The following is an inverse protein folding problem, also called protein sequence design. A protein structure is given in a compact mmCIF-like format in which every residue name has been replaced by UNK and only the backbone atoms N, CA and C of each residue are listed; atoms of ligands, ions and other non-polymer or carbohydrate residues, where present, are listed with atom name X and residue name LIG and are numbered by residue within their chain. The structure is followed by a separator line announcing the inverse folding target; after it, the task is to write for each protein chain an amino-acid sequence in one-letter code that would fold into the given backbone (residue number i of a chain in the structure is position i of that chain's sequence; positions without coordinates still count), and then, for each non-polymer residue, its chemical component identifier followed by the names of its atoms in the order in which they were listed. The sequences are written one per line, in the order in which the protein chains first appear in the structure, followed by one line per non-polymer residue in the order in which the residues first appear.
data_IF_379706376984
#
_entry.id   IF_379706376984
#
_cell.length_a   1.000
_cell.length_b   1.000
_cell.length_c   1.000
_cell.angle_alpha   90.00
_cell.angle_beta   90.00
_cell.angle_gamma   90.00
#
_symmetry.space_group_name_H-M   'P 1'
#
loop_
_entity.id
_entity.type
_entity.pdbx_description
1 polymer ?
#
# COMPACT_ATOMS: atom_id res chain seq x y z
N UNK A 1 -1.18 -7.34 -34.23
CA UNK A 1 -0.48 -6.38 -32.40
C UNK A 1 -1.86 -6.01 -32.38
N UNK A 2 -2.46 -6.65 -31.37
CA UNK A 2 -3.81 -5.60 -30.50
C UNK A 2 -3.90 -4.28 -30.65
N UNK A 3 -4.77 -3.94 -31.54
CA UNK A 3 -5.09 -1.89 -31.12
C UNK A 3 -5.36 -1.82 -29.91
N UNK A 4 -4.73 -1.03 -29.47
CA UNK A 4 -5.20 -0.55 -27.71
C UNK A 4 -5.82 0.49 -27.95
N UNK A 5 -7.11 1.08 -27.21
CA UNK A 5 -7.85 2.09 -27.35
C UNK A 5 -7.20 3.23 -26.42
N UNK A 6 -7.44 4.40 -27.24
CA UNK A 6 -6.78 5.89 -26.61
C UNK A 6 -7.20 6.27 -25.35
N UNK A 7 -8.22 5.73 -24.78
CA UNK A 7 -8.71 5.96 -23.43
C UNK A 7 -7.59 4.81 -22.28
N UNK A 8 -7.36 3.74 -22.59
CA UNK A 8 -6.44 2.84 -21.91
C UNK A 8 -5.15 2.91 -22.10
N UNK A 9 -4.60 3.76 -23.23
CA UNK A 9 -3.22 4.28 -23.49
C UNK A 9 -3.09 5.64 -22.48
N UNK A 10 -4.13 6.30 -22.53
CA UNK A 10 -4.04 7.39 -21.28
C UNK A 10 -3.73 7.02 -20.13
N UNK A 11 -4.69 5.55 -19.72
CA UNK A 11 -4.50 5.35 -18.33
C UNK A 11 -3.56 4.85 -18.39
N UNK A 12 -3.10 4.46 -18.76
CA UNK A 12 -0.81 3.50 -18.78
C UNK A 12 -0.52 4.55 -18.63
N UNK A 13 -0.46 5.90 -19.30
CA UNK A 13 0.60 6.73 -19.16
C UNK A 13 0.27 7.40 -18.35
N UNK A 14 -0.97 7.76 -17.13
CA UNK A 14 -1.34 8.58 -16.42
C UNK A 14 -0.43 8.16 -14.81
N UNK A 15 -0.07 9.33 -15.04
CA UNK A 15 0.69 9.72 -13.32
C UNK A 15 1.90 9.04 -13.62
N UNK A 16 2.73 8.97 -14.90
CA UNK A 16 4.04 8.85 -14.77
C UNK A 16 4.96 10.24 -14.23
N UNK A 17 5.67 9.76 -12.93
CA UNK A 17 6.63 10.50 -12.73
C UNK A 17 7.87 10.36 -13.59
N UNK A 18 8.34 11.55 -14.06
CA UNK A 18 9.81 11.23 -15.11
C UNK A 18 10.76 11.15 -14.32
N UNK A 19 10.77 11.18 -12.98
CA UNK A 19 11.85 11.18 -12.68
C UNK A 19 11.32 10.59 -10.70
N UNK A 20 12.11 9.76 -10.06
CA UNK A 20 12.14 9.23 -9.01
C UNK A 20 13.56 9.64 -8.46
N UNK A 21 13.70 10.42 -7.03
CA UNK A 21 15.00 11.30 -6.63
C UNK A 21 15.38 9.83 -5.88
N UNK A 22 16.45 9.33 -5.81
CA UNK A 22 17.10 8.13 -4.97
C UNK A 22 17.01 8.53 -3.78
N UNK A 23 16.79 9.98 -3.07
CA UNK A 23 16.90 10.06 -1.74
C UNK A 23 15.44 9.80 -1.25
N UNK A 24 14.29 9.85 -1.96
CA UNK A 24 12.82 9.51 -2.15
C UNK A 24 13.01 8.04 -1.63
N UNK A 25 13.29 7.00 -2.51
CA UNK A 25 13.51 6.00 -2.17
C UNK A 25 13.65 5.28 -0.88
N UNK A 26 15.05 5.58 -0.90
CA UNK A 26 15.72 6.17 0.90
C UNK A 26 14.71 6.07 2.01
N UNK A 27 13.97 7.09 1.65
CA UNK A 27 13.16 7.88 2.71
C UNK A 27 12.31 6.93 3.28
N UNK A 28 11.78 5.97 1.93
CA UNK A 28 10.61 4.95 1.90
C UNK A 28 11.48 3.83 2.57
N UNK A 29 11.91 3.04 1.80
CA UNK A 29 12.62 2.15 2.37
C UNK A 29 13.44 2.09 4.40
N UNK A 30 13.55 3.07 4.68
CA UNK A 30 13.83 3.88 5.98
C UNK A 30 12.50 3.57 6.70
N UNK A 31 11.53 4.36 6.14
CA UNK A 31 10.25 4.18 6.91
C UNK A 31 9.80 2.89 6.87
N UNK A 32 9.76 2.11 5.90
CA UNK A 32 9.91 0.53 5.83
C UNK A 32 10.32 -0.59 7.03
N UNK A 33 11.65 0.21 7.06
CA UNK A 33 12.59 -0.66 8.06
C UNK A 33 11.39 -0.30 9.39
N UNK A 34 11.41 1.04 9.32
CA UNK A 34 11.40 1.82 11.23
C UNK A 34 9.85 0.69 11.57
N UNK A 35 8.40 0.44 10.34
CA UNK A 35 7.69 -0.26 10.69
C UNK A 35 7.74 -1.61 10.83
N UNK A 36 8.77 -2.50 10.16
CA UNK A 36 9.05 -3.35 10.51
C UNK A 36 9.64 -3.81 11.49
N UNK A 37 10.46 -3.04 12.39
CA UNK A 37 11.33 -3.07 13.54
C UNK A 37 9.81 -2.86 14.36
N UNK A 38 9.17 -1.54 14.56
CA UNK A 38 7.81 -1.74 15.50
C UNK A 38 7.30 -2.93 15.33
N UNK A 39 6.83 -3.54 14.17
CA UNK A 39 6.33 -4.57 14.03
C UNK A 39 6.81 -5.64 15.20
N UNK A 40 8.22 -5.90 14.96
CA UNK A 40 9.02 -7.11 15.82
C UNK A 40 8.38 -7.04 17.38
N UNK A 41 8.91 -5.76 17.70
CA UNK A 41 8.75 -5.52 19.24
C UNK A 41 7.48 -5.69 19.70
N UNK A 42 6.44 -5.53 19.17
CA UNK A 42 5.05 -5.59 19.15
C UNK A 42 4.54 -6.88 19.32
N UNK A 43 5.24 -7.86 18.02
CA UNK A 43 4.82 -9.32 18.15
C UNK A 43 5.56 -10.04 19.40
N UNK A 44 6.52 -9.28 19.86
CA UNK A 44 7.59 -10.07 21.25
C UNK A 44 6.68 -9.70 22.27
N UNK A 45 6.25 -8.53 22.52
CA UNK A 45 4.95 -8.48 23.64
C UNK A 45 4.10 -8.73 23.19
N UNK A 46 3.28 -9.75 22.51
CA UNK A 46 2.39 -10.62 22.33
C UNK A 46 2.20 -12.04 22.26
N UNK A 47 1.50 -12.91 22.16
CA UNK A 47 1.45 -14.23 21.94
C UNK A 47 1.34 -14.90 20.74
N UNK A 48 2.16 -13.74 19.39
CA UNK A 48 2.68 -14.24 18.28
C UNK A 48 3.24 -15.42 17.93
N UNK A 49 3.21 -16.58 16.84
CA UNK A 49 3.96 -17.46 16.33
C UNK A 49 5.08 -16.84 16.37
N UNK A 50 6.61 -17.60 16.46
CA UNK A 50 8.07 -16.90 16.51
C UNK A 50 8.03 -16.96 14.66
N UNK A 51 7.25 -17.60 14.05
CA UNK A 51 7.41 -17.53 11.96
C UNK A 51 7.28 -16.12 11.90
N UNK A 52 6.49 -15.40 13.18
CA UNK A 52 6.77 -13.66 11.80
C UNK A 52 7.99 -12.80 12.37
N UNK A 53 8.75 -13.28 13.12
CA UNK A 53 9.91 -12.40 13.19
C UNK A 53 10.19 -13.22 11.79
N UNK A 54 10.55 -14.35 11.99
CA UNK A 54 11.31 -14.67 10.17
C UNK A 54 11.00 -14.08 8.93
N UNK A 55 9.50 -14.30 8.98
CA UNK A 55 9.16 -13.85 7.99
C UNK A 55 9.17 -12.17 7.76
N UNK A 56 9.28 -11.31 8.32
CA UNK A 56 9.75 -9.83 8.56
C UNK A 56 10.27 -9.57 8.34
N UNK A 57 11.28 -10.19 8.67
CA UNK A 57 13.05 -10.15 8.57
C UNK A 57 13.38 -10.43 6.85
N UNK A 58 12.77 -11.69 6.33
CA UNK A 58 12.98 -11.84 4.84
C UNK A 58 12.19 -11.31 3.94
N UNK A 59 10.97 -10.39 4.14
CA UNK A 59 10.24 -9.67 3.73
C UNK A 59 10.93 -8.45 3.89
N UNK A 60 11.44 -7.54 4.51
CA UNK A 60 12.21 -6.74 5.04
C UNK A 60 13.51 -7.04 3.47
N UNK A 61 14.61 -7.93 3.93
CA UNK A 61 15.42 -8.21 2.43
C UNK A 61 14.78 -8.28 1.49
N UNK A 62 13.94 -8.80 1.30
CA UNK A 62 13.08 -9.24 0.18
C UNK A 62 13.12 -7.79 -0.95
N UNK A 63 11.98 -6.70 0.26
CA UNK A 63 11.86 -5.44 -0.39
C UNK A 63 12.87 -4.61 -0.83
N UNK A 64 14.08 -4.36 0.23
CA UNK A 64 14.81 -3.86 -0.05
C UNK A 64 15.67 -4.10 -1.28
N UNK A 65 16.06 -5.29 -1.66
CA UNK A 65 16.63 -5.84 -2.86
C UNK A 65 15.86 -5.42 -4.69
N UNK A 66 14.22 -5.67 -3.95
CA UNK A 66 13.75 -5.61 -5.21
C UNK A 66 13.60 -3.46 -4.95
N UNK A 67 13.53 -2.52 -4.32
CA UNK A 67 13.47 -1.58 -4.37
C UNK A 67 14.88 -0.64 -4.84
N UNK A 68 16.23 -1.20 -4.00
CA UNK A 68 17.21 -0.57 -4.01
C UNK A 68 17.90 -0.06 -5.71
N UNK A 69 18.07 1.23 -5.66
CA UNK A 69 18.48 1.70 -6.95
C UNK A 69 20.03 2.47 -6.65
N UNK A 70 21.07 2.37 -7.18
CA UNK A 70 22.21 3.39 -7.19
C UNK A 70 22.11 4.95 -7.95
N UNK A 71 21.09 4.94 -8.65
CA UNK A 71 20.92 6.12 -9.37
C UNK A 71 19.33 6.67 -9.18
N UNK A 72 18.93 8.12 -9.42
CA UNK A 72 17.82 8.05 -9.97
C UNK A 72 17.03 7.31 -11.14
N UNK A 73 15.76 7.29 -10.85
CA UNK A 73 14.77 6.40 -11.42
C UNK A 73 13.87 6.69 -12.58
N UNK A 74 13.89 6.76 -13.87
CA UNK A 74 13.32 7.04 -15.00
C UNK A 74 12.64 6.53 -15.50
N UNK A 75 11.22 6.73 -16.33
CA UNK A 75 10.39 6.12 -17.13
C UNK A 75 9.88 4.74 -17.00
N UNK A 76 9.85 3.95 -17.43
CA UNK A 76 8.81 2.73 -17.08
C UNK A 76 9.22 2.04 -16.02
N UNK A 77 10.73 2.30 -15.28
CA UNK A 77 10.92 1.46 -13.94
C UNK A 77 10.26 2.48 -12.45
N UNK A 78 10.01 3.82 -12.95
CA UNK A 78 8.95 4.48 -11.76
C UNK A 78 7.93 3.72 -11.49
N UNK A 79 7.05 2.97 -12.10
CA UNK A 79 6.16 2.00 -12.20
C UNK A 79 6.50 0.96 -11.35
N UNK A 80 7.15 0.11 -11.74
CA UNK A 80 7.93 -1.11 -10.95
C UNK A 80 8.58 -0.46 -8.90
N UNK A 81 8.96 0.78 -8.80
CA UNK A 81 9.30 0.77 -7.45
C UNK A 81 7.99 1.38 -7.10
N UNK A 82 7.13 1.92 -7.65
CA UNK A 82 5.92 2.41 -6.68
C UNK A 82 5.00 1.35 -6.29
N UNK A 83 4.97 0.63 -7.52
CA UNK A 83 4.29 -0.90 -7.36
C UNK A 83 4.84 -1.60 -6.38
N UNK A 84 5.92 -2.19 -6.15
CA UNK A 84 7.00 -2.75 -5.06
C UNK A 84 6.33 -1.83 -3.89
N UNK A 85 6.57 -0.47 -3.77
CA UNK A 85 6.53 0.41 -2.52
C UNK A 85 5.40 -0.19 -1.82
N UNK A 86 4.26 0.62 -2.66
CA UNK A 86 2.47 0.18 -2.90
C UNK A 86 2.38 -1.23 -1.85
N UNK A 87 2.79 -2.15 -2.53
CA UNK A 87 2.56 -3.79 -2.42
C UNK A 87 3.29 -3.78 -0.99
N UNK A 88 4.56 -3.58 -1.00
CA UNK A 88 5.35 -3.58 0.30
C UNK A 88 4.32 -3.35 1.87
N UNK A 89 3.99 -2.13 1.73
CA UNK A 89 3.20 -1.20 2.66
C UNK A 89 1.96 -1.77 2.64
N UNK A 90 1.42 -1.95 2.14
CA UNK A 90 0.31 -2.90 1.78
C UNK A 90 0.05 -4.39 3.17
N UNK A 91 1.06 -5.20 2.27
CA UNK A 91 1.84 -5.89 3.09
C UNK A 91 1.70 -6.29 5.05
N UNK A 92 2.91 -4.76 4.74
CA UNK A 92 3.02 -4.48 6.33
C UNK A 92 1.97 -3.80 7.03
N UNK A 93 1.35 -3.04 6.62
CA UNK A 93 -0.02 -2.44 7.48
C UNK A 93 -1.05 -3.91 7.71
N UNK A 94 -1.25 -4.91 6.82
CA UNK A 94 -1.98 -5.78 7.08
C UNK A 94 -1.74 -7.11 8.11
N UNK A 95 -0.34 -7.20 7.87
CA UNK A 95 0.17 -7.78 8.95
C UNK A 95 0.19 -7.02 10.33
N UNK A 96 0.34 -5.78 10.46
CA UNK A 96 0.32 -5.11 11.97
C UNK A 96 -0.64 -5.04 12.76
N UNK A 97 -1.68 -4.76 11.24
CA UNK A 97 -3.31 -5.14 11.78
C UNK A 97 -3.91 -6.11 12.55
N UNK A 98 -2.85 -7.51 12.08
CA UNK A 98 -3.33 -9.02 12.56
C UNK A 98 -2.39 -8.95 13.94
N UNK A 99 -1.54 -8.67 14.01
CA UNK A 99 -0.32 -8.70 15.38
C UNK A 99 -1.49 -7.60 16.46
N UNK A 100 -1.74 -6.69 16.20
CA UNK A 100 -2.87 -6.23 16.90
C UNK A 100 -4.06 -6.58 17.37
N UNK A 101 -4.54 -7.30 16.70
CA UNK A 101 -5.98 -7.84 16.58
C UNK A 101 -5.76 -9.39 16.84
N UNK A 102 -4.57 -10.17 16.66
CA UNK A 102 -4.46 -11.69 17.46
C UNK A 102 -4.24 -11.02 18.99
N UNK A 103 -3.43 -9.42 19.29
CA UNK A 103 -3.45 -9.48 20.82
C UNK A 103 -4.54 -9.54 21.55
N UNK A 104 -5.91 -8.87 20.56
CA UNK A 104 -7.45 -9.00 21.97
C UNK A 104 -8.15 -10.25 21.38
N UNK A 105 -7.68 -11.23 20.59
CA UNK A 105 -9.11 -12.49 20.20
C UNK A 105 -8.09 -13.82 20.90
N UNK A 106 -8.88 -14.58 21.49
CA UNK A 106 -9.19 -15.99 21.62
C UNK A 106 -8.36 -16.63 20.79
N UNK A 107 -7.32 -17.58 21.17
CA UNK A 107 -6.67 -18.39 20.02
C UNK A 107 -7.64 -19.00 19.22
N UNK A 108 -8.91 -19.66 19.68
CA UNK A 108 -9.44 -20.15 19.36
C UNK A 108 -10.36 -19.74 18.01
N UNK A 109 -10.27 -18.48 17.66
CA UNK A 109 -11.07 -17.49 17.05
C UNK A 109 -9.83 -17.06 15.36
N UNK A 110 -8.58 -17.38 15.67
CA UNK A 110 -7.86 -17.06 14.81
C UNK A 110 -7.96 -17.54 13.49
N UNK A 111 -7.76 -18.61 13.33
CA UNK A 111 -8.56 -19.04 12.33
C UNK A 111 -9.30 -18.66 11.51
N UNK A 112 -10.61 -18.77 12.42
CA UNK A 112 -11.79 -18.04 11.30
C UNK A 112 -11.53 -16.44 11.18
N UNK A 113 -11.20 -16.28 11.90
CA UNK A 113 -10.50 -14.33 11.43
C UNK A 113 -9.76 -14.31 10.44
N UNK A 114 -8.79 -15.06 10.27
CA UNK A 114 -8.28 -14.94 8.79
C UNK A 114 -8.61 -15.48 7.81
N UNK A 115 -9.54 -16.77 7.64
CA UNK A 115 -10.62 -16.70 6.44
C UNK A 115 -11.18 -15.61 5.77
N UNK A 116 -11.89 -14.68 7.31
CA UNK A 116 -12.45 -13.56 6.96
C UNK A 116 -11.89 -12.83 6.27
N UNK A 117 -10.93 -12.38 7.13
CA UNK A 117 -9.63 -11.22 6.48
C UNK A 117 -9.16 -11.82 5.10
N UNK A 118 -8.91 -12.79 4.68
CA UNK A 118 -8.61 -13.21 3.32
C UNK A 118 -9.66 -12.83 2.35
N UNK A 119 -10.86 -13.64 2.40
CA UNK A 119 -12.21 -13.19 1.69
C UNK A 119 -12.20 -11.43 1.61
N UNK A 120 -12.01 -10.79 2.40
CA UNK A 120 -12.44 -9.13 2.48
C UNK A 120 -11.02 -8.85 1.71
N UNK A 121 -9.54 -9.18 1.44
CA UNK A 121 -8.61 -8.76 0.68
C UNK A 121 -9.35 -9.16 -0.81
N UNK A 122 -9.37 -10.27 -1.05
CA UNK A 122 -10.51 -11.20 -2.29
C UNK A 122 -11.05 -10.14 -3.46
N UNK A 123 -12.10 -9.83 -2.49
CA UNK A 123 -13.23 -8.77 -2.49
C UNK A 123 -12.85 -7.35 -2.88
N UNK A 124 -11.75 -6.94 -2.06
CA UNK A 124 -11.00 -5.57 -2.27
C UNK A 124 -10.51 -5.61 -3.51
N UNK A 125 -9.73 -6.65 -3.68
CA UNK A 125 -9.05 -6.88 -5.19
C UNK A 125 -9.50 -6.65 -6.41
N UNK A 126 -10.59 -7.59 -6.24
CA UNK A 126 -11.80 -7.48 -7.27
C UNK A 126 -12.33 -5.93 -7.19
N UNK A 127 -12.83 -5.72 -6.61
CA UNK A 127 -13.60 -4.03 -6.58
C UNK A 127 -12.93 -3.17 -7.21
N UNK A 128 -11.59 -3.22 -6.83
CA UNK A 128 -10.56 -2.08 -6.72
C UNK A 128 -10.31 -2.26 -8.73
N UNK A 129 -10.38 -3.69 -9.42
CA UNK A 129 -10.11 -3.83 -10.59
C UNK A 129 -11.17 -3.28 -11.60
N UNK A 130 -12.63 -3.63 -10.46
CA UNK A 130 -13.95 -2.96 -11.30
C UNK A 130 -13.49 -1.38 -11.47
N UNK A 131 -13.34 -1.05 -10.68
CA UNK A 131 -13.05 0.54 -10.34
C UNK A 131 -12.49 1.05 -11.15
N UNK A 132 -11.47 0.82 -11.75
CA UNK A 132 -10.30 0.91 -12.55
C UNK A 132 -11.07 1.07 -13.93
N UNK A 133 -11.29 0.08 -13.79
CA UNK A 133 -11.83 -0.38 -15.60
C UNK A 133 -12.88 0.93 -16.07
N UNK A 134 -14.09 0.68 -14.71
CA UNK A 134 -14.73 1.97 -14.92
C UNK A 134 -14.38 3.10 -15.41
N UNK A 135 -13.35 3.71 -14.38
CA UNK A 135 -12.84 5.12 -15.01
C UNK A 135 -12.02 4.88 -15.92
N UNK A 136 -11.52 3.32 -16.54
CA UNK A 136 -10.71 3.82 -17.93
C UNK A 136 -12.36 4.00 -18.80
N UNK A 137 -13.02 3.40 -19.22
CA UNK A 137 -14.28 3.68 -19.26
C UNK A 137 -15.20 4.86 -19.41
N UNK A 138 -14.83 5.40 -18.23
CA UNK A 138 -15.55 7.17 -18.66
C UNK A 138 -14.43 8.34 -18.45
N UNK A 139 -13.03 7.74 -19.20
CA UNK A 139 -12.33 8.48 -19.69
C UNK A 139 -11.62 9.64 -18.79
N UNK A 140 -11.78 9.53 -17.37
CA UNK A 140 -11.05 10.30 -16.25
C UNK A 140 -9.95 10.74 -16.37
N UNK A 141 -8.78 9.29 -17.04
CA UNK A 141 -7.52 9.83 -17.34
C UNK A 141 -7.25 10.69 -18.16
N UNK A 142 -8.00 11.67 -19.18
CA UNK A 142 -7.71 12.58 -19.89
C UNK A 142 -6.96 13.48 -19.44
N UNK A 143 -6.21 14.22 -20.04
CA UNK A 143 -5.03 15.12 -19.13
C UNK A 143 -5.20 16.54 -18.90
N UNK A 144 -6.84 16.84 -19.07
CA UNK A 144 -6.73 17.85 -19.52
C UNK A 144 -7.35 19.06 -18.01
N UNK A 145 -7.58 17.32 -16.86
CA UNK A 145 -7.68 18.17 -15.05
C UNK A 145 -6.38 17.94 -14.50
N UNK A 146 -6.19 19.57 -14.40
CA UNK A 146 -5.07 20.23 -13.42
C UNK A 146 -5.57 19.73 -11.79
N UNK A 147 -5.17 18.36 -11.48
CA UNK A 147 -5.56 17.81 -10.04
C UNK A 147 -4.04 17.19 -9.75
N UNK A 148 -3.15 17.89 -10.04
CA UNK A 148 -1.55 17.35 -8.98
C UNK A 148 -1.62 19.36 -8.19
N UNK A 149 -2.08 18.78 -7.13
CA UNK A 149 -1.60 19.62 -6.36
C UNK A 149 -2.73 19.72 -5.30
N UNK A 150 -2.88 18.91 -4.30
CA UNK A 150 -3.90 18.87 -2.98
C UNK A 150 -4.03 17.35 -2.31
N UNK A 151 -3.14 16.38 -2.79
CA UNK A 151 -2.85 15.74 -1.62
C UNK A 151 -2.19 15.42 -0.31
N UNK A 152 -0.82 16.63 -0.20
CA UNK A 152 -0.50 16.67 0.95
C UNK A 152 -1.29 17.67 1.77
N UNK A 153 -1.79 18.53 1.36
CA UNK A 153 -2.48 19.47 2.37
C UNK A 153 -3.93 18.31 2.84
N UNK A 154 -4.35 17.79 2.37
CA UNK A 154 -5.41 16.47 2.47
C UNK A 154 -4.62 15.27 3.21
N UNK A 155 -3.35 15.05 3.01
CA UNK A 155 -2.73 13.64 4.40
C UNK A 155 -2.20 14.77 5.46
N UNK A 156 -1.71 15.98 5.35
CA UNK A 156 -1.58 16.75 6.81
C UNK A 156 -2.81 16.97 7.71
N UNK A 157 -4.09 17.37 6.99
CA UNK A 157 -5.25 17.54 7.41
C UNK A 157 -5.67 16.41 7.95
N UNK A 158 -5.70 15.22 7.02
CA UNK A 158 -5.58 13.67 7.94
C UNK A 158 -5.18 13.48 9.04
N UNK A 159 -4.05 13.53 9.05
CA UNK A 159 -3.08 13.16 10.36
C UNK A 159 -3.37 13.79 11.11
N UNK A 160 -3.46 15.65 11.36
CA UNK A 160 -3.91 16.35 12.60
C UNK A 160 -5.61 15.80 12.77
N UNK A 161 -6.39 15.18 12.54
CA UNK A 161 -7.54 14.93 12.85
C UNK A 161 -7.31 13.37 13.59
N UNK A 162 -6.75 12.61 12.75
CA UNK A 162 -6.18 11.62 13.32
C UNK A 162 -5.58 11.49 14.53
N UNK A 163 -4.22 12.53 14.78
CA UNK A 163 -3.93 12.17 16.57
C UNK A 163 -5.06 12.74 17.29
N UNK A 164 -5.98 13.96 17.15
CA UNK A 164 -7.19 14.65 17.66
C UNK A 164 -8.04 13.75 17.94
N UNK A 165 -8.54 12.20 17.35
CA UNK A 165 -9.06 11.53 17.40
C UNK A 165 -8.58 10.38 18.38
N UNK A 166 -7.24 10.03 17.82
CA UNK A 166 -6.54 9.18 18.54
C UNK A 166 -6.37 9.54 20.17
N UNK A 167 -6.14 10.68 20.30
CA UNK A 167 -6.01 11.86 21.74
C UNK A 167 -7.52 11.36 22.72
N UNK A 168 -8.75 11.53 21.79
CA UNK A 168 -10.31 11.75 22.50
C UNK A 168 -10.48 10.03 22.79
N UNK A 169 -9.96 9.47 21.98
CA UNK A 169 -10.30 7.99 22.00
C UNK A 169 -9.33 7.06 23.17
N UNK A 170 -8.03 7.60 23.26
CA UNK A 170 -7.60 6.98 24.35
C UNK A 170 -7.82 7.04 26.06
N UNK A 171 -8.31 8.44 25.98
CA UNK A 171 -9.02 9.19 27.34
C UNK A 171 -10.27 8.56 27.74
N UNK A 172 -11.33 7.45 26.77
CA UNK A 172 -12.42 6.95 27.20
C UNK A 172 -12.70 5.89 26.67
N UNK A 173 -12.03 5.02 26.18
CA UNK A 173 -11.88 3.54 25.45
C UNK A 173 -11.50 2.69 25.85
N UNK A 174 -12.22 1.42 26.39
CA UNK A 174 -11.07 0.72 27.15
C UNK A 174 -9.93 0.02 26.31
N UNK A 175 -8.98 -0.23 26.46
CA UNK A 175 -7.57 -0.44 25.95
C UNK A 175 -7.73 -1.17 24.82
N UNK A 176 -8.58 -2.55 25.18
CA UNK A 176 -8.97 -3.66 24.68
C UNK A 176 -9.29 -3.26 23.11
N UNK A 177 -10.78 -2.18 23.01
CA UNK A 177 -11.46 -1.81 21.80
C UNK A 177 -10.14 -0.91 21.21
N UNK A 178 -9.39 -0.48 21.87
CA UNK A 178 -8.48 0.84 21.38
C UNK A 178 -7.38 0.05 20.38
N UNK A 179 -7.20 -0.91 21.11
CA UNK A 179 -5.85 -1.74 19.98
C UNK A 179 -6.82 -2.56 18.96
N UNK A 180 -8.10 -2.92 19.05
CA UNK A 180 -8.42 -3.24 17.88
C UNK A 180 -9.12 -2.29 16.70
N UNK A 181 -9.65 -1.29 17.30
CA UNK A 181 -9.64 0.21 16.68
C UNK A 181 -8.06 0.57 15.60
N UNK A 182 -7.07 0.66 16.41
CA UNK A 182 -5.76 0.40 15.83
C UNK A 182 -5.56 -0.61 14.41
N UNK A 183 -6.06 -1.44 14.94
CA UNK A 183 -5.64 -2.66 14.01
C UNK A 183 -6.76 -2.76 12.40
N UNK A 184 -7.75 -2.41 13.03
CA UNK A 184 -8.34 -2.14 11.99
C UNK A 184 -8.15 -0.76 11.16
N UNK A 185 -7.55 -0.22 11.29
CA UNK A 185 -6.98 1.25 10.70
C UNK A 185 -5.82 0.99 9.88
N UNK A 186 -5.47 -0.28 10.42
CA UNK A 186 -3.86 -0.53 9.82
C UNK A 186 -4.31 -1.41 8.21
N UNK A 187 -5.73 -1.96 8.71
CA UNK A 187 -6.47 -2.90 7.32
C UNK A 187 -7.08 -1.89 6.16
N UNK A 188 -7.51 -0.79 6.76
CA UNK A 188 -8.08 0.30 6.07
C UNK A 188 -6.64 0.82 5.25
N UNK A 189 -5.54 0.68 6.06
CA UNK A 189 -4.64 1.61 5.24
C UNK A 189 -4.21 0.63 4.28
N UNK A 190 -3.69 -0.76 4.47
CA UNK A 190 -3.49 -1.92 3.47
C UNK A 190 -4.29 -2.30 2.67
N UNK A 191 -5.35 -2.25 2.76
CA UNK A 191 -6.22 -1.95 1.54
C UNK A 191 -6.53 -1.05 0.24
N UNK A 192 -6.40 -0.11 1.02
CA UNK A 192 -5.95 1.56 0.31
C UNK A 192 -4.63 1.78 -0.41
N UNK A 193 -3.59 1.03 -0.15
CA UNK A 193 -1.98 0.79 -0.14
C UNK A 193 -2.17 -0.90 -1.39
N UNK A 194 -3.20 -1.38 -1.39
CA UNK A 194 -3.12 -3.05 -2.24
C UNK A 194 -3.83 -2.38 -3.58
N UNK A 195 -4.46 -1.02 -4.08
CA UNK A 195 -4.44 -0.15 -5.32
C UNK A 195 -3.02 -0.12 -6.15
N UNK A 196 -1.72 -0.08 -5.30
CA UNK A 196 -0.29 -0.04 -5.78
C UNK A 196 -0.30 -1.20 -6.89
N UNK A 197 -1.06 -2.83 -7.02
CA UNK A 197 -1.17 -3.41 -7.81
C UNK A 197 -0.87 -3.00 -9.20
N UNK A 198 -2.30 -1.72 -9.45
CA UNK A 198 -2.13 -1.18 -10.92
C UNK A 198 -1.04 -0.86 -11.79
N UNK A 199 0.17 -0.22 -10.53
CA UNK A 199 1.54 -0.40 -11.10
C UNK A 199 2.07 -1.03 -11.99
N UNK A 200 2.04 -2.37 -11.44
CA UNK A 200 2.23 -3.50 -11.94
C UNK A 200 2.10 -3.44 -13.13
N UNK A 201 0.04 -3.71 -13.41
CA UNK A 201 -0.19 -4.10 -14.55
C UNK A 201 0.02 -2.66 -15.53
N UNK A 202 0.15 -1.42 -15.19
CA UNK A 202 1.01 -0.47 -15.95
C UNK A 202 2.43 -0.68 -16.53
N UNK A 203 3.31 -1.22 -15.69
CA UNK A 203 4.66 -1.16 -16.05
C UNK A 203 4.75 -2.73 -17.16
N UNK A 204 3.96 -3.78 -17.25
CA UNK A 204 4.07 -4.85 -17.77
C UNK A 204 2.89 -4.59 -19.71
N UNK A 205 1.96 -3.35 -19.32
CA UNK A 205 1.48 -3.06 -20.29
C UNK A 205 2.47 -2.47 -21.58
N UNK A 206 3.59 -1.63 -20.16
CA UNK A 206 4.01 -0.17 -20.81
C UNK A 206 5.14 -1.29 -21.78
N UNK A 207 5.80 -2.52 -21.41
CA UNK A 207 7.12 -2.87 -22.04
C UNK A 207 6.25 -3.92 -22.87
N UNK A 208 4.78 -4.50 -22.73
CA UNK A 208 4.20 -5.33 -23.77
C UNK A 208 4.33 -4.38 -24.90
N UNK A 209 3.88 -3.23 -24.77
CA UNK A 209 3.54 -2.38 -26.05
C UNK A 209 4.44 -1.48 -26.75
N UNK A 210 5.77 -1.74 -26.04
CA UNK A 210 6.56 -0.34 -26.16
C UNK A 210 6.19 1.15 -26.05
N UNK A 211 5.23 1.36 -25.12
CA UNK A 211 4.69 2.51 -25.08
C UNK A 211 5.89 3.77 -24.50
N UNK A 212 6.33 4.35 -25.10
CA UNK A 212 7.15 5.39 -24.51
C UNK A 212 6.01 6.49 -23.63
N UNK A 213 6.70 6.95 -22.36
CA UNK A 213 6.26 7.87 -21.86
C UNK A 213 6.99 9.24 -22.30
N UNK A 214 6.14 9.81 -23.39
CA UNK A 214 6.07 11.43 -23.69
C UNK A 214 7.37 11.13 -24.98
N UNK A 215 6.85 11.17 -25.79
CA UNK A 215 8.13 12.21 -27.18
C UNK A 215 7.42 13.61 -27.06
#
# INVERSE_FOLDING_TARGET
MMKLSEKTKNFILYGIENKIERKEIYKFDGAILFLCFLAMVIADSTPSPSFYRIFLILFYVVFVIATFSKSDVTGEKTFWIHGIQGLGMSILSGWFGTILMFSTLEKEDYSSYMAILLIVYIMSAIAHTCLVMFLIKKDIYNSDSNKKVMGGWSFVCFGMLGISVAKIMSSKIPYISMIRIAGLGFYVLSLLCLMSIIFFVKYFLIKKYKLKPNE
#
